data_IF_577194975141
#
_entry.id   IF_577194975141
#
_cell.length_a   1.000
_cell.length_b   1.000
_cell.length_c   1.000
_cell.angle_alpha   90.00
_cell.angle_beta   90.00
_cell.angle_gamma   90.00
#
_symmetry.space_group_name_H-M   'P 1'
#
loop_
_entity.id
_entity.type
_entity.pdbx_description
1 polymer ?
#
# COMPACT_ATOMS: atom_id res chain seq x y z
N UNK A 1 16.32 -8.87 -35.23
CA UNK A 1 17.40 -8.93 -34.24
C UNK A 1 17.05 -8.40 -33.21
N UNK A 2 17.86 -7.10 -32.81
CA UNK A 2 18.03 -6.19 -31.82
C UNK A 2 16.43 -6.11 -30.92
N UNK A 3 15.06 -5.94 -32.02
CA UNK A 3 13.82 -6.05 -31.74
C UNK A 3 13.39 -7.15 -31.48
N UNK A 4 13.51 -8.20 -31.64
CA UNK A 4 12.83 -9.71 -31.42
C UNK A 4 13.48 -9.63 -29.60
N UNK A 5 14.67 -9.27 -29.33
CA UNK A 5 15.44 -9.99 -28.16
C UNK A 5 14.92 -8.16 -27.17
N UNK A 6 14.51 -7.26 -27.53
CA UNK A 6 14.13 -6.32 -26.89
C UNK A 6 12.78 -6.51 -26.25
N UNK A 7 11.50 -7.67 -27.41
CA UNK A 7 10.46 -8.10 -27.45
C UNK A 7 10.41 -9.20 -26.19
N UNK A 8 11.24 -10.12 -26.50
CA UNK A 8 10.91 -11.19 -25.26
C UNK A 8 11.73 -10.54 -24.25
N UNK A 9 12.51 -10.11 -24.17
CA UNK A 9 13.02 -9.78 -22.65
C UNK A 9 11.54 -9.10 -21.87
N UNK A 10 11.36 -7.65 -22.54
CA UNK A 10 10.04 -7.07 -22.41
C UNK A 10 9.03 -8.26 -21.82
N UNK A 11 8.77 -9.23 -22.35
CA UNK A 11 7.57 -10.39 -22.58
C UNK A 11 7.99 -11.09 -20.72
N UNK A 12 9.20 -11.12 -20.82
CA UNK A 12 9.58 -12.49 -19.70
C UNK A 12 9.85 -11.47 -18.47
N UNK A 13 10.38 -10.22 -19.08
CA UNK A 13 11.09 -9.49 -17.63
C UNK A 13 10.01 -8.25 -17.41
N UNK A 14 9.15 -7.97 -17.83
CA UNK A 14 8.32 -6.65 -17.65
C UNK A 14 8.30 -5.99 -16.31
N UNK A 15 7.77 -7.06 -15.36
CA UNK A 15 7.64 -6.37 -14.17
C UNK A 15 9.26 -6.30 -13.52
N UNK A 16 9.99 -7.03 -13.31
CA UNK A 16 11.08 -6.83 -13.13
C UNK A 16 12.29 -5.51 -14.17
N UNK A 17 11.42 -5.28 -15.42
CA UNK A 17 12.14 -3.79 -15.42
C UNK A 17 11.46 -2.80 -15.34
N UNK A 18 9.84 -2.79 -15.01
CA UNK A 18 9.11 -1.57 -14.53
C UNK A 18 9.42 -1.28 -12.95
N UNK A 19 9.81 -2.05 -12.39
CA UNK A 19 10.28 -1.85 -10.84
C UNK A 19 11.87 -1.28 -10.97
N UNK A 20 12.75 -1.64 -11.68
CA UNK A 20 14.40 -1.07 -11.93
C UNK A 20 14.12 0.34 -12.28
N UNK A 21 13.28 0.53 -13.44
CA UNK A 21 13.16 2.14 -13.78
C UNK A 21 12.51 2.81 -12.88
N UNK A 22 11.49 2.05 -12.51
CA UNK A 22 10.91 3.03 -11.06
C UNK A 22 12.12 3.44 -10.06
N UNK A 23 13.06 2.31 -9.50
CA UNK A 23 13.57 2.88 -8.72
C UNK A 23 15.04 3.62 -9.16
N UNK A 24 15.30 3.85 -10.38
CA UNK A 24 15.87 4.18 -11.03
C UNK A 24 16.11 6.10 -11.43
N UNK A 25 14.46 5.95 -10.60
CA UNK A 25 13.45 7.33 -11.66
C UNK A 25 13.20 7.55 -12.93
N UNK A 26 13.53 6.29 -13.80
CA UNK A 26 13.37 6.20 -15.26
C UNK A 26 11.96 5.71 -15.74
N UNK A 27 11.62 5.27 -14.96
CA UNK A 27 10.01 5.40 -15.31
C UNK A 27 9.08 6.05 -16.18
N UNK A 28 8.86 7.16 -15.98
CA UNK A 28 8.92 8.60 -16.10
C UNK A 28 9.02 8.64 -17.91
N UNK A 29 10.30 8.60 -18.25
CA UNK A 29 11.23 8.78 -19.55
C UNK A 29 10.58 7.31 -20.00
N UNK A 30 10.70 6.51 -19.63
CA UNK A 30 10.34 5.43 -20.31
C UNK A 30 8.79 4.95 -20.86
N UNK A 31 8.13 5.59 -19.92
CA UNK A 31 6.30 5.95 -20.17
C UNK A 31 6.66 6.83 -21.55
N UNK A 32 6.81 8.01 -21.19
CA UNK A 32 7.08 9.07 -22.43
C UNK A 32 7.90 8.73 -24.04
N UNK A 33 8.59 7.49 -23.39
CA UNK A 33 9.40 7.18 -24.64
C UNK A 33 8.30 6.42 -25.45
N UNK A 34 7.37 5.55 -25.11
CA UNK A 34 6.68 4.60 -25.12
C UNK A 34 5.26 5.56 -25.60
N UNK A 35 4.79 6.29 -25.66
CA UNK A 35 3.77 7.27 -25.78
C UNK A 35 2.70 7.88 -25.04
N UNK A 36 3.32 6.64 -23.63
CA UNK A 36 2.03 6.39 -23.05
C UNK A 36 1.82 7.68 -22.22
N UNK A 37 1.71 9.01 -22.66
CA UNK A 37 1.45 10.27 -21.44
C UNK A 37 0.65 10.16 -20.71
N UNK A 38 -0.57 9.58 -20.61
CA UNK A 38 -1.93 9.30 -19.93
C UNK A 38 -1.76 9.01 -18.58
N UNK A 39 -0.54 7.45 -18.87
CA UNK A 39 0.07 7.12 -17.59
C UNK A 39 0.71 7.89 -16.29
N UNK A 40 1.20 8.59 -17.00
CA UNK A 40 1.74 9.26 -16.11
C UNK A 40 0.51 10.77 -15.52
N UNK A 41 -0.02 10.28 -14.65
CA UNK A 41 -0.80 10.89 -14.26
C UNK A 41 -0.90 12.54 -14.17
N UNK A 42 -1.49 12.94 -14.42
CA UNK A 42 -1.55 14.81 -13.69
C UNK A 42 -1.59 14.38 -12.37
N UNK A 43 -0.66 14.92 -11.66
CA UNK A 43 -0.21 15.12 -9.93
C UNK A 43 -0.64 13.50 -9.57
N UNK A 44 0.38 12.78 -8.90
CA UNK A 44 0.05 11.70 -8.14
C UNK A 44 -0.71 11.90 -7.06
N UNK A 45 -2.11 11.88 -7.43
CA UNK A 45 -3.28 11.29 -6.70
C UNK A 45 -3.57 10.16 -7.20
N UNK A 46 -2.66 9.12 -7.16
CA UNK A 46 -3.02 7.58 -7.32
C UNK A 46 -4.55 7.38 -7.34
N UNK A 47 -4.86 7.15 -8.85
CA UNK A 47 -6.21 6.55 -9.06
C UNK A 47 -6.12 5.65 -7.82
N UNK A 48 -6.42 5.89 -6.78
CA UNK A 48 -7.08 4.79 -5.72
C UNK A 48 -7.71 3.68 -6.18
N UNK A 49 -7.49 2.42 -6.80
CA UNK A 49 -7.97 1.72 -6.56
C UNK A 49 -9.20 1.37 -5.94
N UNK A 50 -10.07 2.29 -5.56
CA UNK A 50 -11.42 2.23 -4.59
C UNK A 50 -12.22 0.99 -4.04
N UNK A 51 -12.20 -0.10 -5.20
CA UNK A 51 -12.17 -1.82 -4.72
C UNK A 51 -11.18 -2.31 -4.69
N UNK A 52 -9.44 -1.74 -4.48
CA UNK A 52 -8.47 -2.79 -4.41
C UNK A 52 -8.25 -3.24 -2.54
N UNK A 53 -7.52 -3.55 -2.57
CA UNK A 53 -7.41 -4.41 -0.68
C UNK A 53 -6.84 -3.58 -0.65
N UNK A 54 -7.41 -3.22 1.27
CA UNK A 54 -6.86 -2.86 2.22
C UNK A 54 -6.30 -3.57 2.99
N UNK A 55 -4.32 -2.97 3.48
CA UNK A 55 -3.61 -3.92 4.20
C UNK A 55 -3.92 -3.21 5.74
N UNK A 56 -4.00 -3.79 6.36
CA UNK A 56 -4.08 -3.24 7.90
C UNK A 56 -2.72 -3.72 8.86
N UNK A 57 -1.69 -2.78 9.08
CA UNK A 57 -0.38 -3.32 9.61
C UNK A 57 0.02 -2.74 10.85
N UNK A 58 0.36 -3.52 11.78
CA UNK A 58 1.03 -3.11 13.33
C UNK A 58 0.58 -4.18 14.62
N UNK A 59 0.91 -4.02 15.21
CA UNK A 59 0.73 -4.41 16.53
C UNK A 59 -0.54 -4.34 17.68
N UNK A 60 -1.55 -5.12 17.89
CA UNK A 60 -3.23 -4.74 17.83
C UNK A 60 -3.69 -6.09 19.22
N UNK A 61 -3.94 -5.43 20.14
CA UNK A 61 -4.89 -6.40 21.22
C UNK A 61 -6.22 -6.94 19.98
N UNK A 62 -6.56 -6.45 19.40
CA UNK A 62 -8.07 -6.72 18.57
C UNK A 62 -7.62 -7.45 17.74
N UNK A 63 -8.35 -9.09 17.76
CA UNK A 63 -8.06 -9.91 17.07
C UNK A 63 -8.25 -9.40 15.00
N UNK A 64 -8.61 -10.32 13.72
CA UNK A 64 -8.74 -9.52 12.67
C UNK A 64 -10.07 -9.96 12.91
N UNK A 65 -10.76 -11.23 13.06
CA UNK A 65 -12.15 -11.36 13.30
C UNK A 65 -13.09 -10.27 14.04
N UNK A 66 -12.64 -9.63 14.97
CA UNK A 66 -13.09 -8.67 15.33
C UNK A 66 -13.12 -7.02 14.56
N UNK A 67 -12.30 -6.82 13.84
CA UNK A 67 -12.05 -6.00 13.15
C UNK A 67 -12.51 -6.16 11.91
N UNK A 68 -12.83 -7.01 11.16
CA UNK A 68 -13.61 -7.67 10.04
C UNK A 68 -15.52 -7.57 10.21
N UNK A 69 -15.52 -7.67 11.50
CA UNK A 69 -16.53 -7.95 11.91
C UNK A 69 -17.41 -5.56 12.06
N UNK A 70 -16.33 -5.16 12.48
CA UNK A 70 -16.75 -3.88 12.46
C UNK A 70 -16.49 -3.46 10.85
N UNK A 71 -15.80 -3.55 10.05
CA UNK A 71 -16.22 -3.62 8.46
C UNK A 71 -17.34 -4.03 7.81
N UNK A 72 -17.39 -5.09 8.27
CA UNK A 72 -18.79 -5.58 7.36
C UNK A 72 -20.03 -4.74 8.17
N UNK A 73 -20.08 -4.42 9.61
CA UNK A 73 -21.24 -3.41 9.80
C UNK A 73 -21.00 -2.29 8.96
N UNK A 74 -19.93 -1.56 8.57
CA UNK A 74 -20.00 -0.58 7.52
C UNK A 74 -20.18 -0.97 6.58
N UNK A 75 -20.40 -2.16 5.59
CA UNK A 75 -20.96 -2.38 3.88
C UNK A 75 -19.64 -2.74 3.35
N UNK A 76 -18.29 -3.11 4.39
CA UNK A 76 -16.91 -3.55 3.57
C UNK A 76 -16.92 -5.01 3.75
N UNK A 77 -16.87 -5.32 2.38
CA UNK A 77 -16.70 -6.78 2.67
C UNK A 77 -15.06 -7.45 3.01
N UNK A 78 -15.12 -8.55 3.77
CA UNK A 78 -14.06 -9.23 4.79
C UNK A 78 -12.83 -9.34 3.83
N UNK A 79 -13.26 -9.68 2.51
CA UNK A 79 -11.84 -10.00 1.74
C UNK A 79 -11.61 -8.90 1.42
N UNK A 80 -12.12 -7.81 1.55
CA UNK A 80 -11.15 -6.33 1.28
C UNK A 80 -10.06 -6.23 1.85
N UNK A 81 -9.48 -7.01 3.29
CA UNK A 81 -8.14 -6.74 3.52
C UNK A 81 -7.31 -7.78 3.99
N UNK A 82 -6.50 -7.33 4.37
CA UNK A 82 -4.95 -8.58 4.48
C UNK A 82 -4.79 -7.78 5.75
N UNK A 83 -4.77 -8.31 6.88
CA UNK A 83 -4.37 -7.91 8.46
C UNK A 83 -2.98 -9.03 8.62
N UNK A 84 -2.14 -8.02 9.25
CA UNK A 84 -0.67 -8.19 9.93
C UNK A 84 -0.58 -7.64 11.00
N UNK A 85 -1.47 -8.50 11.89
CA UNK A 85 -1.66 -7.91 13.15
C UNK A 85 -0.48 -7.94 14.86
N UNK A 86 0.15 -9.24 14.01
CA UNK A 86 1.34 -9.68 15.22
C UNK A 86 2.94 -8.78 14.59
N UNK A 87 3.57 -9.18 15.77
CA UNK A 87 5.12 -8.73 15.48
C UNK A 87 5.90 -9.24 14.47
N UNK A 88 5.42 -10.65 14.31
CA UNK A 88 6.27 -11.17 13.08
C UNK A 88 5.54 -11.18 11.82
N UNK A 89 4.68 -11.14 11.62
CA UNK A 89 3.78 -10.86 10.60
C UNK A 89 3.94 -9.27 10.54
N UNK A 90 3.90 -8.29 10.78
CA UNK A 90 4.18 -7.31 10.58
C UNK A 90 5.87 -7.41 10.43
N UNK A 91 6.95 -7.27 11.27
CA UNK A 91 8.15 -7.25 11.07
C UNK A 91 8.34 -7.87 9.10
N UNK A 92 8.11 -9.19 8.95
CA UNK A 92 8.46 -9.60 7.51
C UNK A 92 7.69 -9.37 6.32
N UNK A 93 6.72 -8.49 6.64
CA UNK A 93 5.83 -8.27 5.52
C UNK A 93 6.58 -7.12 4.70
N UNK A 94 6.77 -7.08 3.18
CA UNK A 94 7.60 -6.96 2.18
C UNK A 94 6.18 -5.85 1.60
N UNK A 95 6.90 -4.79 1.93
CA UNK A 95 5.98 -3.92 1.36
C UNK A 95 5.92 -3.74 -0.37
N UNK A 96 7.74 -3.81 -0.99
CA UNK A 96 7.61 -3.43 -1.85
C UNK A 96 6.87 -4.44 -3.25
N UNK A 97 6.06 -5.21 -2.35
CA UNK A 97 5.06 -6.25 -3.33
C UNK A 97 3.41 -5.33 -3.33
N UNK A 98 3.54 -3.93 -2.72
CA UNK A 98 2.56 -3.52 -2.99
C UNK A 98 2.86 -2.34 -3.86
N UNK A 99 3.86 -1.93 -4.21
CA UNK A 99 4.11 -0.69 -5.74
C UNK A 99 3.81 -1.29 -6.81
N UNK A 100 3.58 -0.18 -7.14
CA UNK A 100 2.46 -0.70 -8.88
C UNK A 100 1.50 -1.31 -8.86
N UNK A 101 1.23 -2.13 -7.11
CA UNK A 101 0.36 -3.05 -7.54
C UNK A 101 -1.20 -2.27 -7.79
N UNK A 102 -2.39 -3.06 -8.67
CA UNK A 102 -3.35 -2.68 -8.93
C UNK A 102 -4.52 -3.38 -7.78
N UNK A 103 -3.56 -4.08 -7.51
CA UNK A 103 -4.43 -5.01 -6.34
C UNK A 103 -4.81 -4.44 -4.58
N UNK A 104 -3.89 -3.37 -4.79
CA UNK A 104 -4.15 -2.80 -3.54
C UNK A 104 -4.71 -1.51 -3.07
N UNK A 105 -5.05 -0.49 -2.47
CA UNK A 105 -5.96 1.02 -2.46
C UNK A 105 -5.52 1.03 -1.37
N UNK A 106 -5.24 0.93 0.31
CA UNK A 106 -4.93 1.66 1.43
C UNK A 106 -3.74 0.53 1.78
N UNK A 107 -2.99 1.38 2.94
CA UNK A 107 -2.01 0.63 3.96
C UNK A 107 -2.55 1.53 5.00
N UNK A 108 -3.50 0.70 6.46
CA UNK A 108 -3.88 1.58 7.50
C UNK A 108 -2.37 0.96 8.68
N UNK A 109 -1.67 2.03 9.17
CA UNK A 109 -0.54 1.57 9.87
C UNK A 109 -0.98 1.86 11.33
N UNK A 110 -0.80 1.00 12.04
CA UNK A 110 -0.89 1.25 13.59
C UNK A 110 0.68 1.68 14.29
N UNK A 111 0.87 0.79 15.16
CA UNK A 111 2.11 0.53 16.18
C UNK A 111 2.38 -0.34 15.74
N UNK A 112 3.75 -0.10 15.38
CA UNK A 112 4.94 -0.78 14.64
C UNK A 112 5.46 -1.58 16.00
N UNK A 113 5.95 -2.87 16.53
CA UNK A 113 6.63 -3.30 17.14
C UNK A 113 7.96 -2.47 17.63
N UNK A 114 8.35 -2.54 18.74
CA UNK A 114 8.93 -1.43 19.28
C UNK A 114 10.41 -2.49 19.96
N UNK A 115 11.36 -3.30 18.74
CA UNK A 115 12.49 -4.00 19.36
C UNK A 115 13.79 -2.37 19.22
N UNK A 116 14.56 -2.66 19.95
CA UNK A 116 14.72 -0.97 20.17
C UNK A 116 16.21 -0.68 19.26
N UNK A 117 16.27 -1.44 18.30
CA UNK A 117 17.40 -1.73 17.22
C UNK A 117 16.51 -1.03 15.60
N UNK A 118 15.22 -1.71 16.10
CA UNK A 118 14.45 -1.38 14.58
C UNK A 118 13.25 -0.47 14.35
N UNK A 119 13.37 0.23 15.55
CA UNK A 119 12.32 1.78 15.53
C UNK A 119 12.80 2.95 14.42
N UNK A 120 14.28 3.06 13.87
CA UNK A 120 14.88 4.02 12.72
C UNK A 120 14.35 2.94 11.29
N UNK A 121 13.93 1.98 11.64
CA UNK A 121 13.84 1.04 10.43
C UNK A 121 12.46 1.48 9.71
N UNK A 122 11.87 1.05 10.52
CA UNK A 122 10.23 0.92 9.97
C UNK A 122 9.65 2.15 10.28
N UNK A 123 10.13 2.92 10.98
CA UNK A 123 9.67 4.53 10.48
C UNK A 123 10.18 5.05 9.26
N UNK A 124 11.78 4.86 8.94
CA UNK A 124 12.12 5.55 7.26
C UNK A 124 11.30 4.39 6.95
N UNK A 125 10.75 3.42 6.71
CA UNK A 125 9.85 2.27 5.80
C UNK A 125 8.49 2.78 5.27
N UNK A 126 7.51 2.93 6.20
CA UNK A 126 6.73 3.77 6.19
C UNK A 126 7.02 5.63 5.72
N UNK A 127 7.98 6.44 6.19
CA UNK A 127 8.45 7.29 5.72
C UNK A 127 9.10 7.96 4.27
N UNK A 128 9.30 6.26 3.58
CA UNK A 128 10.03 6.10 2.53
C UNK A 128 8.41 5.63 1.40
N UNK A 129 7.22 4.57 1.84
CA UNK A 129 6.21 4.48 1.55
C UNK A 129 5.47 5.89 1.23
N UNK A 130 5.47 6.62 2.17
CA UNK A 130 4.52 7.48 2.00
C UNK A 130 5.45 8.92 0.72
N UNK A 131 6.67 8.60 0.73
CA UNK A 131 7.26 9.63 -0.17
C UNK A 131 7.49 9.07 -1.66
N UNK A 132 7.44 7.43 -1.85
CA UNK A 132 8.09 7.52 -3.02
C UNK A 132 6.75 6.99 -4.01
N UNK A 133 6.68 7.14 -5.37
CA UNK A 133 5.28 6.30 -5.59
C UNK A 133 5.20 5.30 -5.98
N UNK A 134 3.81 5.03 -6.13
CA UNK A 134 3.38 4.07 -6.59
C UNK A 134 3.31 2.87 -5.54
N UNK A 135 3.14 3.26 -4.32
CA UNK A 135 2.37 2.70 -3.41
C UNK A 135 1.05 2.61 -3.22
N UNK A 136 0.60 2.33 -2.16
CA UNK A 136 -0.70 2.26 -1.92
C UNK A 136 -0.86 3.67 -0.83
N UNK A 137 -1.95 4.14 -1.10
CA UNK A 137 -1.77 5.75 0.11
C UNK A 137 -1.77 4.83 1.40
N UNK A 138 -0.54 5.73 2.22
CA UNK A 138 -0.57 5.06 4.15
C UNK A 138 -1.67 5.86 4.58
N UNK A 139 -2.49 5.62 5.40
CA UNK A 139 -3.06 6.07 6.41
C UNK A 139 -2.61 5.69 7.92
N UNK A 140 -2.55 6.40 8.87
CA UNK A 140 -1.92 5.78 10.01
C UNK A 140 -3.42 6.26 11.08
N UNK A 141 -3.26 4.68 11.52
CA UNK A 141 -4.63 4.79 12.75
C UNK A 141 -4.30 4.98 14.09
N UNK A 142 -5.21 6.39 14.66
CA UNK A 142 -4.76 6.64 15.99
C UNK A 142 -5.04 8.25 16.09
N UNK A 143 -5.33 8.82 17.02
CA UNK A 143 -5.28 10.34 17.33
C UNK A 143 -4.12 10.73 18.09
N UNK A 144 -3.88 9.86 19.34
CA UNK A 144 -3.06 10.38 20.40
C UNK A 144 -1.70 9.50 20.10
N UNK A 145 -1.37 8.68 19.08
CA UNK A 145 -0.23 8.01 18.83
C UNK A 145 -1.05 6.82 17.79
N UNK A 146 -0.12 5.97 17.24
CA UNK A 146 -0.82 4.94 16.26
C UNK A 146 -1.32 3.73 17.31
N UNK A 147 -2.44 3.26 17.26
CA UNK A 147 -3.26 2.68 17.80
C UNK A 147 -4.56 2.13 16.98
N UNK A 148 -4.12 0.41 16.78
CA UNK A 148 -4.96 -0.42 16.33
C UNK A 148 -6.26 -0.86 17.53
N UNK A 149 -7.36 0.10 17.36
CA UNK A 149 -8.40 -0.19 17.94
C UNK A 149 -9.57 -0.68 17.29
N UNK A 150 -10.82 -1.02 17.45
CA UNK A 150 -11.78 -1.21 16.98
C UNK A 150 -12.84 0.32 17.00
N UNK A 151 -12.55 1.34 17.38
CA UNK A 151 -12.84 2.43 17.49
C UNK A 151 -11.93 3.20 16.69
N UNK A 152 -10.71 2.96 16.63
CA UNK A 152 -9.59 3.59 15.48
C UNK A 152 -9.70 3.47 14.34
N UNK A 153 -10.49 2.19 14.10
CA UNK A 153 -10.32 1.48 12.87
C UNK A 153 -11.65 1.81 12.16
N UNK A 154 -12.76 2.03 12.83
CA UNK A 154 -14.03 1.90 12.58
C UNK A 154 -13.96 4.23 11.91
N UNK A 155 -13.09 4.84 12.74
CA UNK A 155 -12.95 6.32 12.07
C UNK A 155 -12.11 5.70 10.80
N UNK A 156 -11.31 5.43 11.08
CA UNK A 156 -10.45 5.53 9.51
C UNK A 156 -11.28 5.31 8.60
N UNK A 157 -12.33 4.01 8.64
CA UNK A 157 -12.81 3.55 7.82
C UNK A 157 -14.04 4.00 7.13
N UNK A 158 -14.72 5.05 8.45
CA UNK A 158 -15.85 6.22 8.24
C UNK A 158 -14.84 7.38 7.31
N UNK A 159 -14.11 7.78 7.97
CA UNK A 159 -13.04 8.86 7.24
C UNK A 159 -12.87 8.60 5.39
N UNK A 160 -12.44 7.05 5.33
CA UNK A 160 -12.37 6.81 3.56
C UNK A 160 -13.67 6.45 2.82
N UNK A 161 -14.27 6.00 3.54
CA UNK A 161 -16.17 6.15 2.57
C UNK A 161 -16.63 7.29 2.89
N UNK A 162 -16.25 8.43 3.35
CA UNK A 162 -16.98 9.53 3.31
C UNK A 162 -16.09 10.35 2.45
N UNK A 163 -14.70 10.13 2.05
CA UNK A 163 -14.49 11.10 1.47
C UNK A 163 -14.14 10.46 -0.08
N UNK A 164 -15.10 9.27 0.01
CA UNK A 164 -15.36 8.43 -1.05
C UNK A 164 -14.38 7.95 -1.98
N UNK A 165 -12.96 7.74 -0.79
CA UNK A 165 -11.83 7.16 -0.92
C UNK A 165 -11.73 5.64 -1.27
N UNK A 166 -12.73 4.60 -0.78
CA UNK A 166 -13.21 3.59 -0.90
C UNK A 166 -14.82 3.55 -1.10
N UNK A 167 -15.10 2.08 -1.76
CA UNK A 167 -16.37 1.52 -2.07
C UNK A 167 -16.62 0.63 -1.31
#
# INVERSE_FOLDING_TARGET
>A
ELEEVIRDVLNDDLERILIELNRTGELETFLRLLGMHDYLGTEAEGKCNRDGKIIVIGQSEVGKDKLSAVAKKMGIAKDRFEFFLDYKDAKTFDFRKTQWSSKYSYILVGPMPHSGVANGEYGSIISAIESEAGYPLVVKMGTDGLKITKTSFRYTLKYLLTEKKIA
#
